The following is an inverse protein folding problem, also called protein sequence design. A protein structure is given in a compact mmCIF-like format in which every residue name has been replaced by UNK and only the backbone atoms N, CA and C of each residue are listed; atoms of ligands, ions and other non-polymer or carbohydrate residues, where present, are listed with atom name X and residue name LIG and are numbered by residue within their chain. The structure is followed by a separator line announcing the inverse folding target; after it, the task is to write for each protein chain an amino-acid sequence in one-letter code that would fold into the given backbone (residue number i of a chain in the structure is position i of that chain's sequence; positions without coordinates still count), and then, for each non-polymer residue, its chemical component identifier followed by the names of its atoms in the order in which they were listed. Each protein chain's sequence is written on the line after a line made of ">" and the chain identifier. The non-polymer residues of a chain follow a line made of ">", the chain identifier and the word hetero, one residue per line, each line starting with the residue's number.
data_IF_882132340328
#
_entry.id   IF_882132340328
#
_cell.length_a   1.000
_cell.length_b   1.000
_cell.length_c   1.000
_cell.angle_alpha   90.00
_cell.angle_beta   90.00
_cell.angle_gamma   90.00
#
_symmetry.space_group_name_H-M   'P 1'
#
loop_
_entity.id
_entity.type
_entity.pdbx_description
1 polymer ?
#
# COMPACT_ATOMS: atom_id res chain seq x y z
N UNK A 1 -5.31 -22.97 11.18
CA UNK A 1 -6.54 -22.50 9.67
C UNK A 1 -6.72 -21.52 9.33
N UNK A 2 -6.26 -20.59 8.76
CA UNK A 2 -5.75 -19.01 8.20
C UNK A 2 -7.26 -18.75 7.90
N UNK A 3 -7.45 -17.51 8.34
CA UNK A 3 -9.12 -16.82 8.50
C UNK A 3 -9.16 -15.85 7.25
N UNK A 4 -7.89 -16.32 6.53
CA UNK A 4 -7.70 -15.84 4.78
C UNK A 4 -8.36 -16.81 3.81
N UNK A 5 -8.64 -18.04 4.48
CA UNK A 5 -9.19 -19.60 3.74
C UNK A 5 -10.84 -19.25 3.67
N UNK A 6 -11.39 -18.46 4.43
CA UNK A 6 -12.52 -17.64 4.32
C UNK A 6 -13.00 -16.95 3.29
N UNK A 7 -14.79 -17.13 2.87
CA UNK A 7 -14.94 -16.31 1.70
C UNK A 7 -15.33 -15.14 2.64
N UNK A 8 -14.58 -14.14 2.67
CA UNK A 8 -14.38 -12.62 3.17
C UNK A 8 -14.40 -11.17 2.30
N UNK A 9 -14.90 -10.64 1.87
CA UNK A 9 -15.01 -9.72 0.66
C UNK A 9 -14.91 -8.49 2.14
N UNK A 10 -14.00 -7.36 1.91
CA UNK A 10 -13.82 -6.13 2.70
C UNK A 10 -15.41 -5.47 2.32
N UNK A 11 -16.50 -5.89 2.87
CA UNK A 11 -17.62 -5.17 3.22
C UNK A 11 -17.68 -3.99 3.75
N UNK A 12 -17.77 -2.73 2.85
CA UNK A 12 -18.10 -1.18 3.82
C UNK A 12 -19.53 -1.61 4.15
N UNK A 13 -19.76 -1.59 5.24
CA UNK A 13 -21.30 -1.57 5.38
C UNK A 13 -22.15 -0.13 4.88
N UNK A 14 -22.99 -1.12 3.89
CA UNK A 14 -23.95 -0.38 3.01
C UNK A 14 -25.19 -0.20 4.17
N UNK A 15 -25.37 1.01 4.65
CA UNK A 15 -26.81 0.95 5.55
C UNK A 15 -27.11 2.41 4.44
N UNK A 16 -28.89 2.14 4.06
CA UNK A 16 -29.82 2.90 3.47
C UNK A 16 -29.28 3.57 1.83
N UNK A 17 -28.61 3.09 1.44
CA UNK A 17 -28.73 3.37 -0.64
C UNK A 17 -30.30 3.70 -0.52
N UNK A 18 -30.90 4.94 -1.00
CA UNK A 18 -30.72 4.95 -2.58
C UNK A 18 -30.70 6.59 -2.68
N UNK A 19 -31.27 7.37 -1.76
CA UNK A 19 -31.86 8.66 -2.07
C UNK A 19 -30.49 9.93 -1.66
N UNK A 20 -29.77 9.68 -0.52
CA UNK A 20 -28.95 10.72 -0.27
C UNK A 20 -27.78 10.70 -1.08
N UNK A 21 -27.12 10.25 -2.09
CA UNK A 21 -26.09 10.46 -2.70
C UNK A 21 -26.35 10.54 -3.93
N UNK A 22 -27.55 10.65 -4.70
CA UNK A 22 -28.36 10.34 -5.88
C UNK A 22 -27.52 11.86 -6.43
N UNK A 23 -27.07 12.70 -5.29
CA UNK A 23 -26.76 13.83 -6.07
C UNK A 23 -24.79 14.79 -5.59
N UNK A 24 -24.64 15.28 -6.70
CA UNK A 24 -23.94 15.87 -6.49
C UNK A 24 -23.27 16.42 -5.13
N UNK A 25 -23.70 16.91 -4.72
CA UNK A 25 -24.18 17.76 -3.01
C UNK A 25 -24.18 16.69 -2.05
N UNK A 26 -24.69 15.51 -2.00
CA UNK A 26 -24.67 14.21 -0.95
C UNK A 26 -23.31 13.69 -1.37
N UNK A 27 -22.48 13.73 -2.46
CA UNK A 27 -21.15 12.96 -2.48
C UNK A 27 -20.27 13.71 -2.05
N UNK A 28 -20.54 15.16 -2.43
CA UNK A 28 -19.39 16.29 -1.70
C UNK A 28 -19.24 16.37 0.33
N UNK A 29 -20.40 16.30 0.53
CA UNK A 29 -20.90 16.08 2.07
C UNK A 29 -20.13 14.67 2.35
N UNK A 30 -20.26 13.64 1.97
CA UNK A 30 -19.51 12.42 2.04
C UNK A 30 -18.55 12.28 2.38
N UNK A 31 -17.66 12.52 1.35
CA UNK A 31 -16.76 12.74 0.88
C UNK A 31 -16.17 13.48 1.91
N UNK A 32 -16.59 14.97 2.59
CA UNK A 32 -16.37 15.72 3.41
C UNK A 32 -16.15 15.10 5.01
N UNK A 33 -17.29 14.53 5.07
CA UNK A 33 -17.25 13.26 6.22
C UNK A 33 -16.04 12.54 6.59
N UNK A 34 -16.41 11.68 5.17
CA UNK A 34 -15.03 10.17 5.23
C UNK A 34 -14.38 10.92 5.59
N UNK A 35 -13.25 12.57 5.04
CA UNK A 35 -12.34 12.70 5.03
C UNK A 35 -11.77 12.84 6.41
N UNK A 36 -12.77 13.54 7.49
CA UNK A 36 -12.95 13.83 8.66
C UNK A 36 -13.16 12.68 9.90
N UNK A 37 -13.24 11.08 9.03
CA UNK A 37 -13.47 10.69 9.45
C UNK A 37 -13.13 10.19 11.33
N UNK A 38 -11.66 10.28 11.44
CA UNK A 38 -10.98 10.31 12.80
C UNK A 38 -11.02 10.93 13.61
N UNK A 39 -10.97 12.08 12.85
CA UNK A 39 -11.64 13.53 14.15
C UNK A 39 -13.34 13.67 14.38
N UNK A 40 -14.37 13.15 13.41
CA UNK A 40 -15.60 13.14 13.91
C UNK A 40 -15.40 11.67 14.88
N UNK A 41 -15.17 10.94 14.76
CA UNK A 41 -14.60 9.70 15.49
C UNK A 41 -13.91 9.26 16.94
N UNK A 42 -13.15 10.53 17.16
CA UNK A 42 -12.14 10.69 18.17
C UNK A 42 -13.13 10.67 19.26
N UNK A 43 -12.61 9.43 20.08
CA UNK A 43 -12.81 9.04 21.59
C UNK A 43 -14.53 8.38 21.40
N UNK A 44 -14.52 7.80 20.60
CA UNK A 44 -16.03 7.02 19.88
C UNK A 44 -15.54 5.51 19.62
N UNK A 45 -16.60 4.93 19.70
CA UNK A 45 -16.06 3.32 19.59
C UNK A 45 -17.66 3.33 18.65
N UNK A 46 -17.65 2.07 18.05
CA UNK A 46 -18.33 1.45 17.10
C UNK A 46 -19.85 0.98 17.87
N UNK A 47 -20.03 1.14 19.34
CA UNK A 47 -20.91 0.63 19.46
C UNK A 47 -21.93 2.15 20.08
N UNK A 48 -21.08 3.59 20.00
CA UNK A 48 -21.55 4.58 20.28
C UNK A 48 -22.62 5.14 18.96
N UNK A 49 -24.02 5.50 19.20
CA UNK A 49 -24.81 5.66 18.12
C UNK A 49 -24.43 7.05 17.65
N UNK A 50 -23.76 7.94 18.16
CA UNK A 50 -23.24 8.90 17.39
C UNK A 50 -21.58 8.38 16.74
N UNK A 51 -21.01 7.16 16.60
CA UNK A 51 -20.17 6.81 15.68
C UNK A 51 -20.33 6.97 14.11
N UNK A 52 -19.65 7.61 13.03
CA UNK A 52 -19.79 7.55 11.86
C UNK A 52 -19.16 6.35 10.66
N UNK A 53 -20.17 5.91 10.50
CA UNK A 53 -19.56 4.57 9.25
C UNK A 53 -19.52 5.47 8.11
N UNK A 54 -18.29 5.49 7.48
CA UNK A 54 -18.61 6.33 6.11
C UNK A 54 -18.86 4.81 5.18
N UNK A 55 -19.15 5.55 4.31
CA UNK A 55 -20.03 4.74 2.71
C UNK A 55 -18.58 4.24 1.92
N UNK A 56 -17.19 5.01 2.18
CA UNK A 56 -16.40 4.68 1.49
C UNK A 56 -15.32 3.74 2.44
N UNK A 57 -14.19 2.65 1.98
CA UNK A 57 -13.32 2.40 2.04
C UNK A 57 -12.37 3.60 1.65
N UNK A 58 -10.71 3.85 2.08
CA UNK A 58 -9.98 4.16 2.05
C UNK A 58 -8.70 3.39 1.71
N UNK A 59 -8.30 3.67 0.30
CA UNK A 59 -7.05 3.18 0.08
C UNK A 59 -5.89 4.23 -0.18
N UNK A 60 -4.65 3.67 -0.04
CA UNK A 60 -3.75 5.04 -0.29
C UNK A 60 -2.62 4.49 -0.92
N UNK A 61 -2.00 5.46 -2.40
CA UNK A 61 -0.83 5.51 -3.55
C UNK A 61 0.24 5.59 -2.59
N UNK A 62 0.33 6.32 -1.30
CA UNK A 62 1.88 5.82 -0.57
C UNK A 62 2.19 4.78 0.29
N UNK A 63 2.92 4.25 0.12
CA UNK A 63 3.08 2.75 0.45
C UNK A 63 3.43 3.19 2.20
N UNK A 64 4.77 4.28 2.18
CA UNK A 64 4.99 4.71 3.38
C UNK A 64 4.13 5.28 4.97
N UNK A 65 3.20 5.50 4.26
CA UNK A 65 2.06 6.09 4.97
C UNK A 65 0.93 4.81 4.80
N UNK A 66 0.59 4.38 4.61
CA UNK A 66 0.34 2.72 4.51
C UNK A 66 0.88 1.61 5.53
N UNK A 67 2.23 2.03 5.22
CA UNK A 67 2.88 1.27 6.26
C UNK A 67 2.98 1.60 7.76
N UNK A 68 3.20 2.53 7.90
CA UNK A 68 3.28 3.23 9.15
C UNK A 68 1.91 3.38 9.95
N UNK A 69 0.61 3.69 8.99
CA UNK A 69 -0.53 3.19 9.78
C UNK A 69 -0.55 2.12 9.93
N UNK A 70 -0.29 1.14 9.37
CA UNK A 70 -0.85 -0.07 10.06
C UNK A 70 0.02 -0.51 11.48
N UNK A 71 1.48 -0.31 11.32
CA UNK A 71 2.21 -0.96 12.24
C UNK A 71 1.66 0.27 13.85
N UNK A 72 0.97 1.50 13.65
CA UNK A 72 0.35 2.09 14.38
C UNK A 72 -1.08 1.15 14.73
N UNK A 73 -1.39 1.33 13.74
CA UNK A 73 -2.61 0.60 14.35
C UNK A 73 -2.56 -1.04 14.79
N UNK A 74 -1.65 -2.19 14.63
CA UNK A 74 -0.99 -3.21 14.90
C UNK A 74 -0.80 -3.04 16.19
N UNK A 75 -0.29 -1.93 17.05
CA UNK A 75 0.35 -2.01 18.17
C UNK A 75 -1.30 -1.49 19.10
N UNK A 76 -2.07 -1.31 18.60
CA UNK A 76 -3.55 -1.02 19.54
C UNK A 76 -4.69 -2.07 18.99
N UNK A 77 -4.30 -3.19 18.37
CA UNK A 77 -5.03 -4.26 18.13
C UNK A 77 -5.30 -5.13 19.32
N UNK A 78 -6.17 -5.54 19.28
CA UNK A 78 -7.34 -6.38 20.27
C UNK A 78 -6.52 -7.87 19.81
N UNK A 79 -6.59 -8.72 20.86
CA UNK A 79 -6.73 -10.24 20.63
C UNK A 79 -7.52 -10.78 19.53
N UNK A 80 -6.86 -11.48 18.73
CA UNK A 80 -6.98 -12.25 17.46
C UNK A 80 -7.45 -11.22 16.68
N UNK A 81 -7.53 -9.92 16.53
CA UNK A 81 -6.94 -9.32 15.16
C UNK A 81 -5.59 -9.10 14.36
N UNK A 82 -5.88 -9.20 13.20
CA UNK A 82 -4.52 -8.98 12.04
C UNK A 82 -4.44 -7.88 11.50
N UNK A 83 -2.92 -7.24 11.98
CA UNK A 83 -2.91 -5.73 10.89
C UNK A 83 -1.81 -6.38 10.22
N UNK A 84 -2.24 -5.47 8.80
CA UNK A 84 -1.14 -5.15 7.74
C UNK A 84 -1.36 -4.33 6.59
N UNK A 85 -0.43 -4.66 5.81
CA UNK A 85 -0.56 -3.96 4.23
C UNK A 85 -1.23 -4.62 3.42
N UNK A 86 -2.74 -5.04 3.08
CA UNK A 86 -3.32 -4.88 1.36
C UNK A 86 -3.17 -4.45 0.42
N UNK A 87 -2.55 -5.30 -1.09
CA UNK A 87 -2.41 -4.11 -2.11
C UNK A 87 -3.15 -5.29 -2.83
N UNK A 88 -3.77 -3.35 -3.48
CA UNK A 88 -4.66 -4.22 -4.52
C UNK A 88 -4.45 -3.81 -6.36
N UNK A 89 -5.04 -4.37 -7.05
CA UNK A 89 -5.12 -3.71 -8.53
C UNK A 89 -6.31 -2.95 -8.92
N UNK A 90 -6.08 -1.63 -8.66
CA UNK A 90 -6.62 -0.77 -9.13
C UNK A 90 -7.57 -1.29 -10.83
N UNK A 91 -6.90 -2.03 -11.66
CA UNK A 91 -7.82 -2.20 -12.76
C UNK A 91 -8.83 -2.90 -12.09
N UNK A 92 -8.38 -4.19 -11.56
CA UNK A 92 -9.06 -4.93 -11.43
C UNK A 92 -10.65 -4.68 -10.24
N UNK A 93 -9.96 -3.55 -9.63
CA UNK A 93 -11.01 -3.01 -8.84
C UNK A 93 -12.52 -2.32 -10.15
N UNK A 94 -11.53 -1.50 -10.58
CA UNK A 94 -12.50 -0.92 -11.73
C UNK A 94 -13.67 -1.98 -12.58
N UNK A 95 -13.02 -2.90 -12.93
CA UNK A 95 -13.55 -4.79 -13.95
C UNK A 95 -14.30 -5.07 -13.24
N UNK A 96 -14.33 -5.00 -12.31
CA UNK A 96 -15.02 -5.93 -10.89
C UNK A 96 -16.30 -4.61 -10.54
N UNK A 97 -16.54 -3.40 -10.91
CA UNK A 97 -17.69 -2.55 -11.09
C UNK A 97 -17.39 -1.88 -9.75
N UNK A 98 -16.15 -1.53 -9.25
CA UNK A 98 -15.71 -0.82 -7.77
C UNK A 98 -15.29 0.75 -7.91
N UNK A 99 -16.19 1.99 -7.96
CA UNK A 99 -15.80 2.95 -8.15
C UNK A 99 -14.72 3.72 -7.26
N UNK A 100 -13.42 3.70 -8.01
CA UNK A 100 -12.15 4.37 -7.14
C UNK A 100 -12.00 5.77 -7.23
N UNK A 101 -11.82 6.58 -6.88
CA UNK A 101 -11.60 8.15 -6.60
C UNK A 101 -10.34 8.42 -6.18
N UNK A 102 -9.85 9.18 -6.77
CA UNK A 102 -8.51 9.50 -6.48
C UNK A 102 -8.78 10.77 -5.67
N UNK A 103 -8.53 11.03 -4.49
CA UNK A 103 -9.53 12.08 -3.72
C UNK A 103 -8.85 13.48 -3.89
N UNK A 104 -7.54 13.65 -4.49
CA UNK A 104 -7.34 15.14 -5.16
C UNK A 104 -7.74 15.17 -6.43
N UNK A 105 -8.34 14.23 -7.32
CA UNK A 105 -9.06 14.68 -8.50
C UNK A 105 -9.99 14.89 -8.04
N UNK A 106 -10.83 14.10 -7.15
CA UNK A 106 -12.44 14.31 -6.36
C UNK A 106 -12.72 16.24 -6.29
N UNK A 107 -11.66 16.28 -5.76
CA UNK A 107 -11.74 17.81 -4.98
C UNK A 107 -11.39 19.11 -5.56
N UNK A 108 -10.66 18.45 -6.93
CA UNK A 108 -10.36 19.56 -7.74
C UNK A 108 -11.72 19.58 -8.79
N UNK A 109 -12.11 18.85 -9.22
CA UNK A 109 -13.78 18.97 -9.67
C UNK A 109 -14.45 18.95 -8.55
N UNK A 110 -14.50 18.69 -7.76
CA UNK A 110 -15.51 19.60 -6.69
C UNK A 110 -15.78 21.16 -6.68
N UNK A 111 -14.26 21.73 -6.40
CA UNK A 111 -13.72 22.79 -6.45
C UNK A 111 -13.88 23.75 -7.72
N UNK A 112 -14.41 22.91 -8.54
CA UNK A 112 -14.40 23.87 -10.27
C UNK A 112 -16.12 23.71 -10.18
N UNK A 113 -16.83 23.44 -9.65
CA UNK A 113 -18.12 24.02 -10.04
C UNK A 113 -18.70 24.90 -9.45
N UNK A 114 -19.04 25.71 -9.71
CA UNK A 114 -19.91 27.06 -9.28
C UNK A 114 -20.72 26.60 -8.17
N UNK A 115 -21.61 25.71 -8.01
CA UNK A 115 -22.89 25.19 -7.28
C UNK A 115 -21.77 24.77 -5.90
N UNK A 116 -20.75 23.94 -5.74
CA UNK A 116 -20.55 23.56 -5.03
C UNK A 116 -19.08 23.91 -4.56
N UNK A 117 -18.73 25.43 -5.15
CA UNK A 117 -17.41 26.08 -4.66
C UNK A 117 -17.59 26.97 -3.07
N UNK A 118 -18.61 26.59 -2.17
CA UNK A 118 -18.44 27.18 -0.98
C UNK A 118 -18.84 25.82 -0.37
N UNK A 119 -18.66 25.54 1.07
CA UNK A 119 -18.79 24.55 1.84
C UNK A 119 -18.95 23.66 2.75
N UNK A 120 -19.32 22.36 1.26
CA UNK A 120 -18.97 21.07 1.63
C UNK A 120 -18.04 20.57 2.76
N UNK A 121 -16.57 21.04 1.61
CA UNK A 121 -15.17 20.16 2.24
C UNK A 121 -14.47 21.33 2.72
N UNK A 122 -13.71 21.07 4.08
CA UNK A 122 -13.45 21.88 4.83
C UNK A 122 -11.52 22.22 4.48
N UNK A 123 -11.18 22.87 4.42
CA UNK A 123 -9.95 23.14 4.20
C UNK A 123 -8.60 21.78 4.91
N UNK A 124 -9.36 22.11 6.20
CA UNK A 124 -8.54 20.71 7.13
C UNK A 124 -8.89 19.50 6.15
N UNK A 125 -10.38 19.30 5.73
CA UNK A 125 -10.18 18.11 5.01
C UNK A 125 -9.38 17.45 3.61
N UNK A 126 -9.12 19.08 2.70
CA UNK A 126 -8.65 18.70 1.96
C UNK A 126 -6.75 18.84 2.38
N UNK A 127 -6.52 18.94 2.76
CA UNK A 127 -5.32 19.06 3.49
C UNK A 127 -5.13 17.54 4.25
N UNK A 128 -5.92 16.69 4.84
CA UNK A 128 -5.60 15.87 5.22
C UNK A 128 -5.50 14.73 3.88
N UNK A 129 -6.79 15.33 3.17
CA UNK A 129 -6.50 14.20 1.69
C UNK A 129 -4.97 14.11 0.95
N UNK A 130 -4.16 15.34 0.86
CA UNK A 130 -3.28 15.55 0.33
C UNK A 130 -1.76 14.61 0.97
N UNK A 131 -2.32 14.17 2.34
CA UNK A 131 -0.86 13.29 3.00
C UNK A 131 -0.32 12.11 2.41
N UNK A 132 -1.46 11.46 2.17
CA UNK A 132 -1.41 9.88 2.03
C UNK A 132 -1.51 9.51 0.51
N UNK A 133 -2.07 10.83 -0.65
CA UNK A 133 -2.68 10.25 -1.92
C UNK A 133 -3.59 9.26 -1.33
N UNK A 134 -4.67 9.76 -1.05
CA UNK A 134 -5.44 9.10 -0.83
C UNK A 134 -6.44 8.62 -1.34
N UNK A 135 -7.06 7.61 -2.15
CA UNK A 135 -8.12 6.78 -3.17
C UNK A 135 -9.36 6.60 -1.96
N UNK A 136 -10.52 6.74 -2.53
CA UNK A 136 -11.83 6.21 -1.70
C UNK A 136 -12.06 5.13 -2.63
N UNK A 137 -12.72 4.27 -2.33
CA UNK A 137 -13.36 3.03 -2.92
C UNK A 137 -14.84 3.41 -2.23
N UNK A 138 -15.86 3.50 -3.22
CA UNK A 138 -17.25 3.48 -3.28
C UNK A 138 -17.52 1.84 -2.88
N UNK A 139 -18.29 1.18 -1.84
CA UNK A 139 -19.12 -0.15 -2.15
C UNK A 139 -18.03 -1.31 -1.51
N UNK A 140 -17.65 -2.13 -2.36
CA UNK A 140 -17.03 -3.65 -1.78
C UNK A 140 -15.86 -3.34 -2.40
N UNK A 141 -14.28 -3.82 -1.76
CA UNK A 141 -13.31 -4.10 -2.66
C UNK A 141 -13.46 -6.30 -2.50
N UNK A 142 -13.17 -6.53 -3.58
CA UNK A 142 -13.51 -7.26 -4.62
C UNK A 142 -12.35 -8.20 -4.38
N UNK A 143 -12.44 -9.23 -3.42
CA UNK A 143 -10.87 -10.04 -3.04
C UNK A 143 -10.18 -10.60 -4.23
N UNK A 144 -10.71 -10.76 -5.43
CA UNK A 144 -9.97 -10.95 -7.01
C UNK A 144 -8.89 -9.56 -7.26
N UNK A 145 -9.11 -8.21 -6.49
CA UNK A 145 -8.14 -7.60 -6.76
C UNK A 145 -7.21 -7.34 -5.55
N UNK A 146 -7.29 -8.17 -4.36
CA UNK A 146 -6.13 -8.21 -4.01
C UNK A 146 -5.23 -9.24 -4.61
N UNK A 147 -4.12 -8.51 -4.51
CA UNK A 147 -2.62 -9.34 -5.36
C UNK A 147 -1.97 -9.58 -4.12
N UNK A 148 -2.10 -9.06 -2.82
CA UNK A 148 -1.28 -9.55 -1.81
C UNK A 148 -1.73 -8.87 -0.24
N UNK A 149 -1.72 -9.66 0.78
CA UNK A 149 -1.93 -9.42 2.27
C UNK A 149 -0.13 -9.50 2.87
N UNK A 150 -0.03 -8.69 3.76
CA UNK A 150 1.30 -8.93 4.21
C UNK A 150 0.93 -7.93 6.03
N UNK A 151 0.89 -9.21 6.57
CA UNK A 151 0.86 -8.90 8.14
C UNK A 151 2.00 -7.75 8.36
N UNK A 152 2.25 -7.15 9.65
CA UNK A 152 2.88 -6.22 10.56
C UNK A 152 3.70 -7.63 11.03
N UNK A 153 3.09 -8.99 11.40
CA UNK A 153 4.07 -9.72 12.47
C UNK A 153 5.25 -10.32 11.26
N UNK A 154 4.62 -10.72 9.72
CA UNK A 154 5.89 -11.47 9.19
C UNK A 154 6.67 -10.54 8.68
N UNK A 155 6.29 -8.90 8.72
CA UNK A 155 7.14 -7.58 8.16
C UNK A 155 8.70 -7.78 9.14
N UNK A 156 8.18 -8.30 10.68
CA UNK A 156 9.43 -8.13 11.78
C UNK A 156 9.63 -9.29 12.05
N UNK A 157 9.17 -10.45 11.47
CA UNK A 157 9.67 -11.90 12.73
C UNK A 157 10.81 -12.37 11.78
N UNK A 158 11.73 -12.66 12.54
CA UNK A 158 13.25 -13.32 12.55
C UNK A 158 14.31 -12.46 11.89
N UNK A 159 13.91 -11.74 12.29
CA UNK A 159 15.54 -10.52 11.32
C UNK A 159 15.94 -9.49 13.05
N UNK A 160 16.95 -9.76 12.63
CA UNK A 160 17.82 -8.72 14.16
C UNK A 160 17.44 -7.43 13.69
N UNK A 161 16.97 -6.38 14.55
CA UNK A 161 16.59 -5.14 14.32
C UNK A 161 17.51 -3.98 13.09
N UNK A 162 18.96 -4.27 13.45
CA UNK A 162 20.02 -4.21 12.78
C UNK A 162 19.80 -4.29 11.26
N UNK A 163 18.80 -5.31 10.95
CA UNK A 163 18.77 -6.34 9.39
C UNK A 163 17.53 -5.68 9.03
N UNK A 164 16.78 -4.83 9.63
CA UNK A 164 15.34 -4.68 8.98
C UNK A 164 15.14 -3.54 8.56
N UNK A 165 14.36 -3.69 7.07
CA UNK A 165 13.98 -2.37 6.55
C UNK A 165 13.22 -1.35 6.95
N UNK A 166 12.06 -1.87 7.92
CA UNK A 166 11.02 -1.02 8.54
C UNK A 166 11.67 -1.03 10.20
N UNK A 167 12.39 0.30 10.17
CA UNK A 167 12.87 0.49 11.97
C UNK A 167 11.86 0.51 12.41
N UNK A 168 12.32 0.36 14.38
CA UNK A 168 11.48 0.46 14.83
C UNK A 168 10.43 2.38 14.84
N UNK A 169 11.56 3.17 14.76
CA UNK A 169 11.62 4.65 14.95
C UNK A 169 10.27 4.67 13.75
N UNK A 170 10.22 3.91 12.94
CA UNK A 170 9.17 4.03 11.84
C UNK A 170 8.07 3.35 12.19
N UNK A 171 7.90 2.23 12.68
CA UNK A 171 6.93 1.32 12.91
C UNK A 171 6.16 2.38 14.19
N UNK A 172 7.15 3.26 15.40
CA UNK A 172 6.40 3.19 16.57
C UNK A 172 6.00 4.71 16.83
N UNK A 173 6.60 5.30 15.72
CA UNK A 173 6.11 6.97 16.26
C UNK A 173 4.81 7.10 15.98
N UNK A 174 4.16 8.11 16.72
CA UNK A 174 2.55 8.50 15.96
C UNK A 174 2.28 9.38 14.49
N UNK A 175 3.47 9.64 14.11
CA UNK A 175 3.41 10.55 12.88
C UNK A 175 4.58 10.19 11.99
N UNK A 176 4.53 9.95 10.48
CA UNK A 176 5.72 9.80 9.57
C UNK A 176 5.97 11.53 9.66
N UNK A 177 5.92 12.71 10.36
CA UNK A 177 6.52 13.99 10.14
C UNK A 177 7.34 13.63 11.70
N UNK A 178 7.14 13.04 12.71
CA UNK A 178 7.83 12.84 13.75
C UNK A 178 8.72 11.83 13.56
N UNK A 179 8.39 10.98 12.80
CA UNK A 179 9.48 10.24 12.11
C UNK A 179 10.78 11.21 11.53
N UNK A 180 10.27 11.53 10.37
CA UNK A 180 11.44 12.42 9.79
C UNK A 180 12.12 13.13 10.81
N UNK A 181 11.75 13.44 12.19
CA UNK A 181 12.96 14.33 13.00
C UNK A 181 13.74 13.30 13.48
N UNK A 182 13.61 11.97 13.46
CA UNK A 182 14.81 11.57 14.22
C UNK A 182 16.29 10.97 13.18
N UNK A 183 17.05 10.27 13.65
CA UNK A 183 18.47 10.45 13.19
C UNK A 183 18.11 9.56 11.92
N UNK A 184 18.70 9.72 11.01
CA UNK A 184 19.00 8.27 10.20
C UNK A 184 19.87 7.58 10.12
N UNK A 185 19.73 6.23 9.82
CA UNK A 185 21.32 5.44 9.75
C UNK A 185 21.64 5.54 8.37
N UNK A 186 22.88 5.62 8.56
CA UNK A 186 24.55 5.61 7.64
C UNK A 186 23.96 4.31 6.92
N UNK A 187 24.20 3.80 5.65
CA UNK A 187 24.34 2.29 5.02
C UNK A 187 25.32 2.79 3.73
N UNK A 188 25.98 1.58 3.37
CA UNK A 188 26.26 1.91 2.05
C UNK A 188 25.39 1.21 1.13
N UNK A 189 25.52 1.37 0.20
CA UNK A 189 24.34 0.92 -1.14
C UNK A 189 24.37 -0.32 -0.56
N UNK A 190 25.04 -1.97 -0.80
CA UNK A 190 24.85 -3.16 -0.66
C UNK A 190 23.85 -2.94 0.69
N UNK A 191 24.42 -2.57 1.83
CA UNK A 191 23.24 -2.81 2.75
C UNK A 191 22.36 -2.46 2.97
N UNK A 192 21.91 -0.94 2.01
CA UNK A 192 20.34 -0.71 2.38
C UNK A 192 19.78 -1.46 0.95
N UNK A 193 20.33 -2.38 0.10
CA UNK A 193 19.90 -2.92 -1.02
C UNK A 193 19.16 -4.08 -0.67
N UNK A 194 20.47 -4.61 0.40
CA UNK A 194 20.20 -5.81 1.17
C UNK A 194 19.01 -5.76 1.75
N UNK A 195 18.55 -5.03 2.63
CA UNK A 195 17.22 -5.05 3.74
C UNK A 195 16.37 -4.95 3.34
N UNK A 196 16.41 -4.13 1.60
CA UNK A 196 15.27 -4.05 0.78
C UNK A 196 14.95 -5.24 0.07
N UNK A 197 15.89 -5.98 -0.65
CA UNK A 197 15.60 -7.46 -0.56
C UNK A 197 14.80 -8.21 0.43
N UNK A 198 15.21 -8.83 1.72
CA UNK A 198 14.68 -8.87 2.70
C UNK A 198 13.12 -8.75 2.69
N UNK A 199 12.91 -7.08 2.77
CA UNK A 199 11.60 -6.39 2.84
C UNK A 199 10.51 -7.13 1.88
N UNK A 200 11.61 -6.79 0.52
CA UNK A 200 10.27 -7.43 -0.45
C UNK A 200 10.02 -8.60 -0.65
N UNK A 201 10.90 -9.70 -0.23
CA UNK A 201 10.56 -10.78 -0.46
C UNK A 201 9.53 -11.38 0.57
N UNK A 202 8.66 -10.70 1.29
CA UNK A 202 7.45 -10.89 2.23
C UNK A 202 6.68 -9.70 1.51
N UNK A 203 6.65 -8.70 0.79
CA UNK A 203 5.64 -8.02 0.01
C UNK A 203 5.75 -8.84 -1.30
N UNK A 204 6.17 -9.29 -2.00
CA UNK A 204 6.38 -10.47 -3.16
C UNK A 204 6.00 -11.84 -3.03
N UNK A 205 6.01 -12.57 -1.80
CA UNK A 205 5.31 -13.80 -1.42
C UNK A 205 4.27 -14.11 -2.09
N UNK A 206 4.36 -15.33 -2.73
CA UNK A 206 2.88 -15.36 -3.91
C UNK A 206 2.53 -14.27 -4.47
N UNK A 207 3.07 -13.40 -5.52
CA UNK A 207 2.34 -13.37 -6.32
C UNK A 207 1.86 -13.57 -7.35
N UNK A 208 0.57 -13.43 -7.70
CA UNK A 208 0.20 -13.99 -8.90
C UNK A 208 0.30 -13.37 -10.45
N UNK A 209 1.03 -14.81 -11.38
CA UNK A 209 1.49 -14.19 -12.61
C UNK A 209 0.25 -13.47 -13.39
N UNK A 210 -0.75 -13.28 -12.96
CA UNK A 210 -1.36 -12.54 -13.88
C UNK A 210 -1.59 -10.94 -13.47
N UNK A 211 -0.78 -10.67 -12.13
CA UNK A 211 -0.30 -8.96 -11.83
C UNK A 211 0.62 -8.55 -12.61
N UNK A 212 -0.26 -7.53 -13.24
CA UNK A 212 0.73 -6.53 -14.23
C UNK A 212 2.33 -6.47 -13.50
N UNK A 213 3.25 -7.00 -13.75
CA UNK A 213 4.69 -7.11 -12.90
C UNK A 213 5.15 -5.56 -13.50
N UNK A 214 5.49 -5.19 -14.27
CA UNK A 214 6.00 -3.67 -14.93
C UNK A 214 5.61 -2.76 -14.12
N UNK A 215 3.93 -2.33 -13.33
CA UNK A 215 3.63 -1.89 -13.06
C UNK A 215 3.95 -1.67 -11.45
N UNK A 216 3.64 -3.12 -10.92
CA UNK A 216 4.28 -3.51 -9.64
C UNK A 216 5.91 -3.03 -9.70
N UNK A 217 6.57 -3.09 -10.35
CA UNK A 217 7.62 -3.05 -10.24
C UNK A 217 8.29 -1.61 -10.44
N UNK A 218 7.83 -1.14 -11.18
CA UNK A 218 8.15 0.34 -11.39
C UNK A 218 7.19 1.44 -10.05
N UNK A 219 6.65 0.48 -9.57
CA UNK A 219 5.72 1.16 -8.11
C UNK A 219 7.02 1.68 -7.05
N UNK A 220 7.30 0.08 -6.86
CA UNK A 220 8.29 -0.52 -5.83
C UNK A 220 9.24 0.23 -6.13
N UNK A 221 10.18 0.05 -7.21
CA UNK A 221 11.17 0.93 -7.85
C UNK A 221 10.94 2.43 -7.21
N UNK A 222 9.95 3.41 -7.72
CA UNK A 222 9.73 4.71 -7.49
C UNK A 222 9.78 5.26 -5.64
N UNK A 223 9.13 3.94 -5.27
CA UNK A 223 8.81 4.47 -3.63
C UNK A 223 10.26 4.79 -2.88
N UNK A 224 11.09 3.00 -3.58
CA UNK A 224 12.08 3.01 -2.86
C UNK A 224 13.72 3.35 -3.16
N UNK A 225 14.01 3.73 -4.09
CA UNK A 225 14.96 4.25 -4.89
C UNK A 225 15.22 5.61 -4.10
N UNK A 226 14.38 6.49 -3.37
CA UNK A 226 14.59 7.21 -2.55
C UNK A 226 15.12 7.13 -0.87
N UNK A 227 16.15 6.44 -0.63
CA UNK A 227 16.29 6.19 1.02
C UNK A 227 15.92 6.97 2.25
N UNK A 228 15.96 8.62 1.82
CA UNK A 228 15.79 9.90 2.96
C UNK A 228 14.30 9.41 3.47
N UNK A 229 13.14 9.27 2.47
CA UNK A 229 12.07 8.88 3.45
C UNK A 229 11.78 7.75 4.33
N UNK A 230 13.01 6.73 4.11
CA UNK A 230 12.85 5.84 4.68
C UNK A 230 13.76 5.83 5.94
N UNK A 231 14.42 7.07 6.52
CA UNK A 231 15.43 7.21 7.41
C UNK A 231 16.30 6.58 7.33
N UNK A 232 16.73 6.30 5.48
CA UNK A 232 18.23 6.05 5.56
C UNK A 232 18.98 7.27 4.85
N UNK A 233 20.41 7.02 5.12
CA UNK A 233 21.21 8.55 4.13
C UNK A 233 22.32 6.94 3.80
N UNK A 234 22.19 6.68 2.41
CA UNK A 234 23.18 5.82 1.69
C UNK A 234 24.55 6.88 0.77
N UNK A 235 25.34 6.21 1.45
CA UNK A 235 26.57 6.96 0.98
C UNK A 235 27.39 6.10 -0.44
N UNK A 236 27.72 6.98 -1.06
CA UNK A 236 28.16 6.21 -2.22
C UNK A 236 27.37 6.73 -3.68
N UNK A 237 27.59 5.68 -4.31
CA UNK A 237 27.28 6.41 -6.10
C UNK A 237 25.48 5.66 -6.12
N UNK A 238 24.79 7.00 -5.80
CA UNK A 238 23.47 7.10 -6.51
C UNK A 238 23.12 5.81 -7.34
N UNK A 239 23.89 6.10 -8.79
CA UNK A 239 23.39 5.21 -9.87
C UNK A 239 23.44 3.58 -9.97
N UNK A 240 25.00 3.14 -9.17
CA UNK A 240 24.79 2.09 -8.76
C UNK A 240 23.91 1.32 -7.54
N UNK A 241 23.67 2.29 -6.60
CA UNK A 241 22.30 1.96 -5.74
C UNK A 241 21.16 1.69 -6.64
N UNK A 242 20.47 2.59 -7.47
CA UNK A 242 19.66 2.47 -8.08
C UNK A 242 19.59 1.34 -9.02
N UNK A 243 20.58 0.95 -9.74
CA UNK A 243 20.55 -0.09 -10.39
C UNK A 243 20.50 -1.60 -9.75
N UNK A 244 21.16 -1.82 -8.41
CA UNK A 244 20.96 -2.21 -7.70
C UNK A 244 20.33 -2.81 -7.01
N UNK A 245 19.44 -1.71 -7.01
CA UNK A 245 17.66 -1.65 -6.36
C UNK A 245 16.80 -2.21 -7.76
N UNK A 246 16.89 -1.82 -8.66
CA UNK A 246 15.73 -2.29 -9.69
C UNK A 246 16.23 -3.79 -9.83
N UNK A 247 17.89 -4.10 -9.98
CA UNK A 247 18.07 -5.66 -10.37
C UNK A 247 17.33 -6.47 -9.38
N UNK A 248 17.34 -5.79 -7.76
CA UNK A 248 16.71 -6.89 -6.81
C UNK A 248 15.38 -7.06 -7.22
N UNK A 249 14.79 -5.57 -7.27
CA UNK A 249 12.89 -5.46 -7.32
C UNK A 249 12.93 -6.76 -8.32
N UNK A 250 13.08 -6.90 -9.54
CA UNK A 250 13.05 -7.47 -10.43
C UNK A 250 13.16 -9.33 -9.94
N UNK A 251 14.45 -9.34 -9.61
CA UNK A 251 14.84 -10.73 -8.79
C UNK A 251 13.75 -11.32 -7.64
N UNK A 252 13.11 -10.23 -6.74
CA UNK A 252 12.09 -10.65 -6.12
C UNK A 252 11.00 -10.88 -6.30
N UNK A 253 10.38 -10.03 -7.75
CA UNK A 253 9.48 -10.49 -8.20
C UNK A 253 9.57 -11.53 -9.11
N UNK A 254 10.62 -12.28 -9.73
CA UNK A 254 11.10 -13.81 -10.49
C UNK A 254 10.15 -14.64 -9.34
N UNK A 255 11.00 -14.26 -7.76
CA UNK A 255 10.91 -15.50 -6.57
C UNK A 255 9.56 -15.36 -6.46
N UNK A 256 8.82 -13.96 -6.06
CA UNK A 256 7.65 -14.24 -5.69
C UNK A 256 6.71 -14.79 -7.00
N UNK A 257 6.81 -14.82 -8.20
CA UNK A 257 6.36 -15.91 -9.06
C UNK A 257 6.18 -17.05 -8.79
N UNK A 258 7.79 -17.76 -8.52
CA UNK A 258 8.46 -18.95 -8.27
C UNK A 258 7.27 -19.75 -6.85
N UNK A 259 6.89 -18.77 -5.85
CA UNK A 259 6.83 -18.77 -4.67
C UNK A 259 4.93 -19.39 -5.43
N UNK A 260 4.52 -18.30 -5.77
CA UNK A 260 2.87 -18.79 -6.25
C UNK A 260 2.68 -20.19 -6.80
N UNK A 261 4.07 -20.47 -7.93
CA UNK A 261 3.67 -21.78 -8.44
C UNK A 261 3.56 -22.93 -7.25
N UNK A 262 3.99 -22.67 -6.41
CA UNK A 262 4.63 -23.70 -5.25
C UNK A 262 3.39 -23.93 -4.40
N UNK A 263 2.56 -22.63 -4.15
CA UNK A 263 1.26 -22.53 -3.45
C UNK A 263 -0.04 -23.34 -3.13
N UNK A 264 -0.09 -24.39 -4.36
CA UNK A 264 -1.13 -25.20 -4.65
C UNK A 264 -2.12 -24.28 -4.96
N UNK A 265 -2.20 -23.24 -4.87
CA UNK A 265 -3.36 -22.61 -5.92
C UNK A 265 -3.16 -22.28 -7.46
N UNK A 266 -3.38 -23.58 -7.89
CA UNK A 266 -3.61 -23.81 -8.87
C UNK A 266 -4.89 -23.63 -10.26
N UNK A 267 -4.72 -22.37 -11.10
CA UNK A 267 -6.13 -22.50 -12.40
C UNK A 267 -4.95 -21.70 -13.50
N UNK A 268 -3.28 -21.95 -13.48
CA UNK A 268 -2.96 -20.87 -14.86
C UNK A 268 -2.06 -21.91 -15.14
N UNK A 269 -1.78 -21.84 -16.50
CA UNK A 269 -0.50 -22.29 -16.96
C UNK A 269 0.80 -22.55 -16.57
N UNK A 270 1.41 -23.33 -15.89
CA UNK A 270 2.81 -23.34 -15.70
C UNK A 270 3.47 -23.22 -16.78
N UNK A 271 3.68 -22.83 -17.81
CA UNK A 271 4.52 -22.84 -18.92
C UNK A 271 4.62 -21.10 -18.69
N UNK A 272 3.67 -20.78 -18.48
CA UNK A 272 3.63 -19.28 -18.72
C UNK A 272 4.43 -18.89 -17.51
N UNK A 273 4.01 -19.25 -16.29
CA UNK A 273 4.84 -18.83 -15.19
C UNK A 273 5.96 -18.92 -15.08
N UNK A 274 6.56 -20.16 -15.56
CA UNK A 274 8.37 -20.27 -15.42
C UNK A 274 8.56 -19.26 -16.99
N UNK A 275 8.27 -18.87 -17.82
CA UNK A 275 8.50 -18.23 -18.76
C UNK A 275 8.58 -16.42 -18.42
N UNK A 276 7.62 -16.21 -17.58
CA UNK A 276 7.17 -14.95 -16.93
C UNK A 276 8.72 -14.90 -15.75
N UNK A 277 8.98 -15.47 -14.93
CA UNK A 277 9.86 -16.00 -13.81
C UNK A 277 11.27 -15.61 -14.50
N UNK A 278 11.34 -16.55 -15.98
CA UNK A 278 12.62 -15.99 -16.41
C UNK A 278 12.82 -15.13 -16.73
N UNK A 279 12.12 -14.29 -17.45
CA UNK A 279 12.13 -12.96 -18.45
C UNK A 279 12.68 -12.09 -16.81
N UNK A 280 12.23 -12.13 -16.03
CA UNK A 280 12.60 -11.26 -14.93
C UNK A 280 13.67 -11.68 -14.03
N UNK A 281 14.05 -12.63 -14.09
CA UNK A 281 15.51 -13.11 -13.85
C UNK A 281 16.37 -12.62 -14.56
N UNK A 282 15.93 -12.23 -16.15
CA UNK A 282 17.16 -12.40 -16.72
C UNK A 282 17.77 -10.81 -16.91
N UNK A 283 16.36 -10.29 -16.78
CA UNK A 283 16.46 -8.49 -16.18
C UNK A 283 17.06 -8.13 -15.55
N UNK A 284 17.31 -8.78 -14.17
CA UNK A 284 17.70 -8.84 -12.76
C UNK A 284 18.98 -9.26 -13.05
N UNK A 285 19.73 -10.15 -13.66
CA UNK A 285 21.32 -10.78 -14.42
C UNK A 285 21.75 -9.49 -15.10
N UNK A 286 20.95 -8.81 -16.41
CA UNK A 286 21.85 -8.08 -17.30
C UNK A 286 22.00 -6.86 -16.72
N UNK A 287 21.26 -6.29 -15.63
CA UNK A 287 21.81 -5.05 -14.67
C UNK A 287 22.69 -5.19 -13.86
N UNK A 288 22.77 -6.11 -13.17
CA UNK A 288 24.08 -6.63 -12.54
C UNK A 288 25.11 -6.78 -13.10
N UNK A 289 25.32 -7.74 -14.95
CA UNK A 289 26.45 -7.79 -15.55
C UNK A 289 26.97 -6.33 -16.14
N UNK A 290 26.10 -5.59 -16.75
CA UNK A 290 26.49 -4.41 -17.19
C UNK A 290 27.65 -3.53 -16.35
N UNK A 291 27.48 -3.95 -14.91
CA UNK A 291 28.70 -3.41 -14.43
C UNK A 291 29.67 -3.83 -14.07
N UNK A 292 29.71 -5.05 -14.28
CA UNK A 292 31.09 -6.10 -13.79
C UNK A 292 31.62 -5.66 -15.24
N UNK A 293 31.79 -4.75 -16.24
CA UNK A 293 32.07 -4.11 -16.84
C UNK A 293 32.92 -2.92 -17.21
N UNK A 294 32.94 -2.45 -16.36
CA UNK A 294 33.26 -0.89 -16.00
C UNK A 294 34.10 -0.86 -14.65
#
# INVERSE_FOLDING_TARGET
>A
MEEWQGESEIIAPIMGMEESLSTMAGLAEEVGRHLLKTQINRGKTTMDGSYYLSRFASLSGDMRWTLHTSFRKHSRQSAGQESGMAIFDTAILMECGAQVFRVSDLLLFLGKQPRYGGSAITELAKVWATNADEYICWDVIPKQALVNFISCDTMTDGLAPERMFLRSEFRETQSLALFKQKDRVLLSPDDYVCRISLFLCDIMREISPTTKGVHLIEHLFATLHDPYPWGYHVAGDKNYMERKLLAVVNAEYSCGIGSWMFSGKFSIDLQHCEDLRKEYLLKAERLLAEFNMH
#
